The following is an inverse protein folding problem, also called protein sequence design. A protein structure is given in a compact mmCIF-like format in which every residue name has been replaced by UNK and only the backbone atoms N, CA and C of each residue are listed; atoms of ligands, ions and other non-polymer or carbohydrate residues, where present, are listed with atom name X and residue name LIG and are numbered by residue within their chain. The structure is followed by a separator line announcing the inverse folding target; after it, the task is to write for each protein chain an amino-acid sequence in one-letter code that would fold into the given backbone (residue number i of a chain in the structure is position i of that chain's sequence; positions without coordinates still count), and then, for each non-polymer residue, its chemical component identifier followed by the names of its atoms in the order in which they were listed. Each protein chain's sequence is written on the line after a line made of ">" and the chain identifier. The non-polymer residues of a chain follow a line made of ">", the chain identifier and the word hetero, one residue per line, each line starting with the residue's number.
data_IF_418307151959
#
_entry.id   IF_418307151959
#
_cell.length_a   1.000
_cell.length_b   1.000
_cell.length_c   1.000
_cell.angle_alpha   90.00
_cell.angle_beta   90.00
_cell.angle_gamma   90.00
#
_symmetry.space_group_name_H-M   'P 1'
#
loop_
_entity.id
_entity.type
_entity.pdbx_description
1 polymer ?
#
# COMPACT_ATOMS: atom_id res chain seq x y z
N UNK A 1 13.47 22.84 18.51
CA UNK A 1 13.44 21.23 18.04
C UNK A 1 12.74 21.07 17.07
N UNK A 2 13.38 20.25 16.16
CA UNK A 2 12.60 19.69 15.10
C UNK A 2 11.74 18.57 15.18
N UNK A 3 10.94 18.04 13.63
CA UNK A 3 9.27 17.06 13.99
C UNK A 3 10.38 16.27 14.28
N UNK A 4 11.63 15.66 13.45
CA UNK A 4 12.08 14.41 13.72
C UNK A 4 13.05 14.58 14.41
N UNK A 5 13.58 15.53 15.21
CA UNK A 5 14.15 15.20 16.58
C UNK A 5 13.37 14.71 17.68
N UNK A 6 11.87 15.17 17.70
CA UNK A 6 11.28 14.84 18.89
C UNK A 6 11.03 13.21 18.45
N UNK A 7 10.66 12.73 17.26
CA UNK A 7 10.43 11.91 16.98
C UNK A 7 11.64 10.81 16.95
N UNK A 8 12.94 11.03 16.78
CA UNK A 8 14.08 10.11 17.23
C UNK A 8 13.91 10.08 18.81
N UNK A 9 13.76 10.91 19.38
CA UNK A 9 13.74 11.15 21.23
C UNK A 9 13.17 10.22 22.03
N UNK A 10 12.09 9.55 21.40
CA UNK A 10 11.08 8.01 21.79
C UNK A 10 11.45 7.02 22.32
N UNK A 11 11.74 6.82 23.15
CA UNK A 11 12.40 5.45 23.77
C UNK A 11 11.78 4.03 22.86
N UNK A 12 10.09 4.46 22.94
CA UNK A 12 9.51 3.21 21.95
C UNK A 12 9.96 2.46 20.73
N UNK A 13 10.64 3.28 20.32
CA UNK A 13 11.37 3.34 18.71
C UNK A 13 13.37 3.23 18.63
N UNK A 14 13.39 3.81 19.94
CA UNK A 14 15.48 3.49 19.95
C UNK A 14 16.05 2.52 19.33
N UNK A 15 15.29 1.02 19.50
CA UNK A 15 15.90 0.03 19.42
C UNK A 15 15.46 -0.68 17.91
N UNK A 16 14.38 -0.06 16.93
CA UNK A 16 14.27 -0.47 16.26
C UNK A 16 14.86 0.70 14.94
N UNK A 17 15.60 1.86 15.70
CA UNK A 17 15.99 2.57 14.68
C UNK A 17 17.08 2.23 14.58
N UNK A 18 18.05 2.20 15.79
CA UNK A 18 19.08 1.10 16.10
C UNK A 18 19.54 0.00 15.18
N UNK A 19 18.25 -0.76 15.19
CA UNK A 19 18.35 -1.80 13.90
C UNK A 19 18.67 -1.45 12.54
N UNK A 20 17.86 -0.51 12.02
CA UNK A 20 17.64 0.29 10.70
C UNK A 20 19.13 0.69 10.76
N UNK A 21 19.90 1.48 11.11
CA UNK A 21 21.25 1.96 10.85
C UNK A 21 21.86 1.39 10.65
N UNK A 22 22.13 -0.01 11.57
CA UNK A 22 23.05 -1.30 11.45
C UNK A 22 23.03 -1.72 10.50
N UNK A 23 21.75 -1.73 9.46
CA UNK A 23 22.00 -2.60 8.48
C UNK A 23 21.85 -1.65 6.66
N UNK A 24 21.68 -0.12 7.01
CA UNK A 24 21.48 0.39 6.18
C UNK A 24 22.21 2.57 6.63
N UNK A 25 22.21 3.02 5.76
CA UNK A 25 23.14 4.00 5.38
C UNK A 25 21.03 5.10 5.76
N UNK A 26 21.05 5.05 7.26
CA UNK A 26 19.63 5.58 7.08
C UNK A 26 19.47 7.50 6.91
N UNK A 27 19.16 8.32 6.11
CA UNK A 27 19.10 9.63 5.87
C UNK A 27 17.99 9.88 6.17
N UNK A 28 17.50 11.51 6.97
CA UNK A 28 15.85 11.57 7.30
C UNK A 28 16.19 13.37 6.48
N UNK A 29 14.84 13.24 5.62
CA UNK A 29 15.39 14.81 4.46
C UNK A 29 13.48 15.06 4.80
N UNK A 30 13.63 16.35 4.93
CA UNK A 30 12.38 17.41 5.07
C UNK A 30 11.44 16.88 3.47
N UNK A 31 10.46 16.17 3.38
CA UNK A 31 9.66 16.44 2.19
C UNK A 31 8.74 17.66 1.65
N UNK A 32 8.99 18.21 0.95
CA UNK A 32 7.70 19.16 0.23
C UNK A 32 6.13 18.65 0.11
N UNK A 33 6.02 17.26 0.60
CA UNK A 33 4.80 16.53 0.63
C UNK A 33 4.14 16.94 1.72
N UNK A 34 3.34 16.68 2.14
CA UNK A 34 2.23 16.18 3.49
C UNK A 34 2.41 14.83 4.20
N UNK A 35 3.49 14.06 3.70
CA UNK A 35 3.66 12.56 4.19
C UNK A 35 4.66 12.35 4.71
N UNK A 36 4.56 11.19 5.44
CA UNK A 36 6.13 10.61 5.88
C UNK A 36 5.66 9.48 4.82
N UNK A 37 7.61 9.35 3.93
CA UNK A 37 7.46 8.31 3.41
C UNK A 37 8.90 7.62 3.43
N UNK A 38 8.82 6.24 3.19
CA UNK A 38 10.31 6.06 3.49
C UNK A 38 10.71 4.87 2.13
N UNK A 39 11.91 5.04 1.62
CA UNK A 39 12.40 3.68 0.04
C UNK A 39 13.45 3.58 1.14
N UNK A 40 13.76 2.39 0.07
CA UNK A 40 15.14 2.19 0.10
C UNK A 40 16.17 1.44 -1.12
N UNK A 41 17.10 2.23 -1.16
CA UNK A 41 17.73 1.50 -2.22
C UNK A 41 19.33 1.04 -2.14
N UNK A 42 19.27 0.10 -2.50
CA UNK A 42 20.92 -0.44 -2.06
C UNK A 42 20.72 -0.44 -0.65
N UNK A 43 22.39 -0.20 -0.34
CA UNK A 43 22.79 0.23 1.31
C UNK A 43 22.00 1.58 1.38
N UNK A 44 21.32 2.27 0.71
CA UNK A 44 20.52 3.16 1.63
C UNK A 44 19.28 3.38 1.85
N UNK A 45 19.00 3.96 3.09
CA UNK A 45 17.51 3.96 3.06
C UNK A 45 17.03 5.60 3.30
N UNK A 46 16.27 6.08 3.12
CA UNK A 46 15.48 7.75 3.09
C UNK A 46 14.20 7.50 3.99
N UNK A 47 14.25 8.69 4.94
CA UNK A 47 13.11 9.26 5.18
C UNK A 47 12.56 10.33 4.98
N UNK A 48 11.56 10.54 4.06
CA UNK A 48 11.07 11.78 4.01
C UNK A 48 10.05 11.84 5.15
N UNK A 49 10.31 13.26 5.73
CA UNK A 49 9.71 13.95 6.66
C UNK A 49 8.41 15.35 6.33
N UNK A 50 7.18 15.11 6.81
CA UNK A 50 6.73 16.49 7.30
C UNK A 50 5.82 16.52 8.68
N UNK A 51 5.52 17.90 8.58
CA UNK A 51 4.83 18.19 10.05
C UNK A 51 3.44 16.94 9.95
N UNK A 52 3.38 16.71 11.68
CA UNK A 52 2.37 15.80 11.53
C UNK A 52 2.13 15.51 13.01
N UNK A 53 0.97 15.55 13.86
CA UNK A 53 0.38 15.22 15.39
C UNK A 53 1.15 14.45 15.96
N UNK A 54 1.34 13.20 15.05
CA UNK A 54 2.07 11.84 16.31
C UNK A 54 3.38 11.89 15.47
N UNK A 55 4.69 12.65 15.38
CA UNK A 55 5.29 12.24 14.47
C UNK A 55 6.26 11.05 15.05
N UNK A 56 6.42 10.46 16.35
CA UNK A 56 7.31 9.36 16.91
C UNK A 56 6.49 8.00 16.44
N UNK A 57 5.23 8.18 16.16
CA UNK A 57 4.01 6.91 15.45
C UNK A 57 4.66 7.12 14.25
N UNK A 58 5.00 8.30 13.32
CA UNK A 58 5.05 7.71 11.60
C UNK A 58 6.51 7.88 11.37
N UNK A 59 7.55 8.00 12.35
CA UNK A 59 8.74 7.65 12.39
C UNK A 59 8.67 5.75 12.62
N UNK A 60 8.42 5.27 13.58
CA UNK A 60 7.93 3.60 13.59
C UNK A 60 7.46 3.37 12.33
N UNK A 61 5.96 3.52 11.78
CA UNK A 61 6.03 3.13 10.37
C UNK A 61 6.82 3.34 9.40
N UNK A 62 7.43 4.44 8.99
CA UNK A 62 8.53 4.20 7.87
C UNK A 62 9.84 3.48 8.12
N UNK A 63 10.34 3.02 9.67
CA UNK A 63 11.46 2.45 9.93
C UNK A 63 10.89 0.91 10.25
N UNK A 64 9.68 0.61 9.94
CA UNK A 64 9.13 -0.83 10.10
C UNK A 64 9.18 -0.93 8.70
N UNK A 65 8.62 -0.28 7.68
CA UNK A 65 8.44 -0.43 6.35
C UNK A 65 9.60 -0.52 6.13
N UNK A 66 11.22 0.01 6.25
CA UNK A 66 12.42 -0.28 5.59
C UNK A 66 13.05 -1.36 6.42
N UNK A 67 12.46 -2.10 7.52
CA UNK A 67 12.83 -3.07 8.26
C UNK A 67 11.87 -4.49 6.76
N UNK A 68 10.70 -4.15 6.69
CA UNK A 68 10.38 -5.04 6.08
C UNK A 68 11.06 -5.38 4.54
N UNK A 69 11.28 -4.16 4.03
CA UNK A 69 12.33 -4.35 3.24
C UNK A 69 13.43 -4.53 2.60
N UNK A 70 14.37 -4.34 3.57
CA UNK A 70 15.29 -5.06 3.92
C UNK A 70 15.56 -6.18 4.62
N UNK A 71 14.01 -7.08 4.93
CA UNK A 71 14.15 -7.98 5.31
C UNK A 71 13.86 -9.16 4.09
N UNK A 72 13.15 -8.48 2.86
CA UNK A 72 13.30 -9.53 1.53
C UNK A 72 12.03 -9.06 1.03
N UNK A 73 10.75 -7.96 1.76
CA UNK A 73 9.77 -7.73 0.90
C UNK A 73 10.16 -7.09 -0.35
N UNK A 74 9.48 -7.52 -1.42
CA UNK A 74 9.87 -6.89 -2.34
C UNK A 74 8.58 -6.34 -3.26
N UNK A 75 8.36 -4.97 -3.57
CA UNK A 75 7.57 -3.93 -3.34
C UNK A 75 7.59 -4.01 -4.83
N UNK A 76 6.13 -3.95 -5.38
CA UNK A 76 5.39 -3.86 -6.86
C UNK A 76 5.43 -2.90 -7.46
N UNK A 77 6.56 -2.39 -8.45
CA UNK A 77 6.53 -0.88 -8.63
C UNK A 77 5.92 -0.52 -10.05
N UNK A 78 5.71 -1.44 -10.99
CA UNK A 78 4.51 -1.04 -12.22
C UNK A 78 3.65 -2.18 -12.51
N UNK A 79 2.53 -1.81 -12.52
CA UNK A 79 1.55 -3.07 -13.60
C UNK A 79 1.00 -2.32 -14.83
N UNK A 80 0.73 -3.46 -15.91
CA UNK A 80 0.26 -3.23 -16.64
C UNK A 80 -1.32 -4.02 -16.98
N UNK A 81 -1.92 -3.35 -17.28
CA UNK A 81 -3.11 -3.97 -17.18
C UNK A 81 -4.37 -3.91 -18.73
N UNK A 82 -4.98 -4.70 -19.31
CA UNK A 82 -6.16 -4.93 -20.19
C UNK A 82 -7.51 -4.52 -19.89
N UNK A 83 -7.60 -4.40 -18.23
CA UNK A 83 -8.86 -4.60 -17.69
C UNK A 83 -8.97 -3.55 -17.00
N UNK A 84 -7.84 -2.71 -16.30
CA UNK A 84 -7.93 -1.78 -15.94
C UNK A 84 -7.67 -0.71 -16.92
N UNK A 85 -8.21 0.64 -17.04
CA UNK A 85 -7.76 1.87 -17.50
C UNK A 85 -6.58 1.78 -17.25
N UNK A 86 -5.41 2.45 -18.67
CA UNK A 86 -3.75 2.19 -17.90
C UNK A 86 -3.48 3.26 -17.21
N UNK A 87 -4.08 4.73 -17.25
CA UNK A 87 -3.90 5.52 -16.10
C UNK A 87 -4.45 5.37 -14.92
N UNK A 88 -5.53 3.96 -14.30
CA UNK A 88 -5.80 3.81 -13.40
C UNK A 88 -4.75 2.44 -12.64
N UNK A 89 -3.99 1.84 -13.47
CA UNK A 89 -3.43 0.50 -13.02
C UNK A 89 -2.00 0.47 -12.26
N UNK A 90 -1.33 2.22 -12.38
CA UNK A 90 -0.27 2.87 -11.24
C UNK A 90 -0.73 2.96 -10.03
N UNK A 91 -2.08 3.68 -9.88
CA UNK A 91 -2.50 3.79 -8.55
C UNK A 91 -3.37 2.75 -7.88
N UNK A 92 -3.81 1.79 -8.61
CA UNK A 92 -4.09 0.30 -8.03
C UNK A 92 -3.08 -0.30 -7.58
N UNK A 93 -1.55 -0.54 -8.02
CA UNK A 93 -0.79 -1.49 -7.93
C UNK A 93 -0.11 -0.55 -6.57
N UNK A 94 -0.20 0.98 -6.67
CA UNK A 94 0.41 1.39 -5.35
C UNK A 94 -0.33 1.24 -4.08
N UNK A 95 -1.71 1.54 -4.32
CA UNK A 95 -2.77 1.27 -3.25
C UNK A 95 -2.51 -0.19 -2.55
N UNK A 96 -2.59 -1.48 -3.56
CA UNK A 96 -2.45 -2.64 -3.11
C UNK A 96 -0.95 -2.53 -2.34
N UNK A 97 0.07 -2.70 -2.92
CA UNK A 97 1.16 -2.88 -2.28
C UNK A 97 0.88 -1.89 -1.04
N UNK A 98 0.82 -0.71 -0.91
CA UNK A 98 0.22 0.25 0.49
C UNK A 98 0.06 -0.67 1.35
N UNK A 99 -1.08 -1.22 0.84
CA UNK A 99 -2.10 -1.94 1.83
C UNK A 99 -1.50 -3.27 2.45
N UNK A 100 -0.49 -3.99 1.87
CA UNK A 100 -0.26 -5.31 1.76
C UNK A 100 1.12 -4.86 2.97
N UNK A 101 2.12 -3.94 2.50
CA UNK A 101 2.94 -3.57 3.49
C UNK A 101 2.18 -3.09 4.73
N UNK A 102 1.21 -2.51 5.22
CA UNK A 102 0.33 -2.33 6.36
C UNK A 102 -0.01 -3.21 7.14
N UNK A 103 -0.55 -4.74 6.67
CA UNK A 103 -0.89 -5.43 7.50
C UNK A 103 -0.02 -6.45 7.58
N UNK A 104 1.31 -6.16 7.03
CA UNK A 104 2.55 -6.85 7.94
C UNK A 104 3.16 -6.11 8.77
N UNK A 105 3.18 -4.99 9.28
CA UNK A 105 3.91 -3.63 9.61
C UNK A 105 2.79 -3.86 11.07
N UNK A 106 1.62 -3.80 10.93
CA UNK A 106 0.81 -3.54 11.83
C UNK A 106 0.76 -4.05 13.05
N UNK A 107 0.71 -5.45 13.88
CA UNK A 107 1.24 -5.72 15.11
C UNK A 107 2.18 -5.38 15.20
N UNK A 108 3.42 -5.26 14.96
CA UNK A 108 4.73 -4.80 15.07
C UNK A 108 4.73 -3.32 15.53
N UNK A 109 4.03 -2.54 15.03
CA UNK A 109 3.99 -1.12 15.81
C UNK A 109 2.53 -0.89 16.53
N UNK A 110 1.90 -1.95 16.91
CA UNK A 110 1.46 -1.94 18.09
C UNK A 110 2.01 -2.94 18.93
N UNK A 111 2.43 -3.85 18.89
CA UNK A 111 3.64 -4.23 19.96
C UNK A 111 4.78 -3.08 20.26
N UNK A 112 5.49 -2.28 19.53
CA UNK A 112 5.81 -1.10 20.05
C UNK A 112 5.19 0.11 21.13
N UNK A 113 4.15 -0.24 21.47
CA UNK A 113 3.49 0.66 22.40
C UNK A 113 2.83 1.28 21.87
N UNK A 114 2.53 1.82 20.34
CA UNK A 114 1.41 2.49 19.79
C UNK A 114 0.18 2.33 19.70
N UNK A 115 -0.61 3.04 19.75
CA UNK A 115 -2.60 3.15 19.69
C UNK A 115 -2.62 2.57 17.98
N UNK A 116 -4.07 1.68 18.10
CA UNK A 116 -4.44 2.03 16.21
C UNK A 116 -4.36 3.48 15.61
N UNK A 117 -5.44 3.92 16.59
CA UNK A 117 -5.41 5.44 15.68
C UNK A 117 -4.28 6.20 15.39
N UNK A 118 -2.79 6.13 16.07
CA UNK A 118 -1.60 6.66 15.69
C UNK A 118 -1.20 6.28 14.43
N UNK A 119 -1.63 4.75 13.53
CA UNK A 119 -1.29 4.48 12.77
C UNK A 119 -2.09 5.13 11.75
N UNK A 120 -2.52 5.50 11.48
CA UNK A 120 -3.02 6.43 10.24
C UNK A 120 -2.90 7.77 10.62
N UNK A 121 -1.94 8.44 9.01
CA UNK A 121 -1.84 9.64 9.23
C UNK A 121 -2.86 10.59 9.19
N UNK A 122 -2.40 12.24 9.72
CA UNK A 122 -3.23 13.62 9.57
C UNK A 122 -3.94 13.34 8.54
N UNK A 123 -3.67 12.64 7.44
CA UNK A 123 -4.44 12.76 5.81
C UNK A 123 -5.66 11.69 5.90
N UNK A 124 -5.91 11.00 7.05
CA UNK A 124 -6.77 10.37 6.89
C UNK A 124 -8.49 10.57 6.85
N UNK A 125 -7.85 11.54 7.64
CA UNK A 125 -9.60 12.36 8.19
C UNK A 125 -10.06 12.57 6.83
N UNK A 126 -9.46 12.59 5.50
CA UNK A 126 -10.01 12.31 4.22
C UNK A 126 -10.46 11.27 3.63
N UNK A 127 -9.70 10.62 4.49
CA UNK A 127 -9.92 8.73 4.13
C UNK A 127 -11.89 8.71 3.88
N UNK A 128 -12.52 9.06 5.30
CA UNK A 128 -13.92 9.09 5.20
C UNK A 128 -14.82 9.72 4.04
N UNK A 129 -14.70 11.20 4.34
CA UNK A 129 -15.10 11.71 2.91
C UNK A 129 -14.88 11.29 1.54
N UNK A 130 -13.71 10.74 1.24
CA UNK A 130 -13.39 9.86 0.15
C UNK A 130 -14.01 8.57 -0.30
N UNK A 131 -14.18 8.22 0.82
CA UNK A 131 -15.06 6.24 0.81
C UNK A 131 -16.33 6.77 0.84
N UNK A 132 -16.87 7.92 1.17
CA UNK A 132 -18.46 8.78 0.99
C UNK A 132 -18.67 8.76 -0.45
N UNK A 133 -17.59 9.90 -0.94
CA UNK A 133 -17.81 9.81 -2.18
C UNK A 133 -17.68 8.91 -3.13
N UNK A 134 -16.50 8.04 -3.03
CA UNK A 134 -16.99 6.98 -4.51
C UNK A 134 -18.27 6.18 -4.08
N UNK A 135 -18.77 5.72 -2.96
CA UNK A 135 -19.73 5.29 -3.09
C UNK A 135 -21.18 5.78 -3.51
N UNK A 136 -20.93 7.49 -3.82
CA UNK A 136 -21.63 8.34 -4.04
C UNK A 136 -22.01 8.34 -5.57
N UNK A 137 -20.62 8.04 -6.51
CA UNK A 137 -20.34 7.98 -7.41
C UNK A 137 -21.23 6.84 -8.29
N UNK A 138 -21.69 6.03 -7.70
CA UNK A 138 -22.12 4.55 -8.61
C UNK A 138 -20.99 4.10 -9.44
N UNK A 139 -19.60 3.77 -9.43
CA UNK A 139 -18.69 3.28 -10.31
C UNK A 139 -19.51 2.42 -10.75
N UNK A 140 -18.83 2.23 -12.21
CA UNK A 140 -18.75 1.26 -13.50
C UNK A 140 -18.31 0.51 -13.66
N UNK A 141 -17.16 -0.03 -12.55
CA UNK A 141 -16.16 -1.40 -13.45
C UNK A 141 -15.80 -1.47 -11.58
N UNK A 142 -15.70 -2.73 -11.05
CA UNK A 142 -14.90 -3.04 -10.21
C UNK A 142 -13.23 -2.62 -9.34
N UNK A 143 -12.86 -2.25 -10.73
CA UNK A 143 -11.43 -1.86 -10.82
C UNK A 143 -11.24 -0.65 -9.73
N UNK A 144 -12.64 0.13 -10.25
CA UNK A 144 -12.52 1.25 -9.22
C UNK A 144 -12.94 1.42 -7.73
N UNK A 145 -13.68 0.16 -7.63
CA UNK A 145 -13.70 -0.13 -6.24
C UNK A 145 -13.03 -0.80 -5.18
N UNK A 146 -11.77 -1.55 -5.61
CA UNK A 146 -11.02 -2.23 -5.11
C UNK A 146 -10.36 -1.23 -4.03
N UNK A 147 -9.24 -0.18 -4.72
CA UNK A 147 -8.47 0.32 -4.01
C UNK A 147 -8.97 1.12 -2.80
N UNK A 148 -10.26 1.76 -3.12
CA UNK A 148 -11.15 2.33 -1.67
C UNK A 148 -11.71 0.89 -0.70
N UNK A 149 -12.07 0.10 -1.65
CA UNK A 149 -12.27 -0.96 -0.15
C UNK A 149 -11.41 -1.77 0.09
N UNK A 150 -10.11 -1.81 -0.38
CA UNK A 150 -8.67 -2.03 0.40
C UNK A 150 -7.80 -0.98 1.32
N UNK A 151 -8.64 0.00 1.19
CA UNK A 151 -8.42 1.32 1.95
C UNK A 151 -9.04 1.16 3.35
N UNK A 152 -10.53 0.89 3.27
CA UNK A 152 -11.54 0.74 3.86
C UNK A 152 -10.45 -0.61 5.21
N UNK A 153 -10.27 -1.74 4.74
CA UNK A 153 -10.32 -2.74 4.97
C UNK A 153 -8.31 -2.56 5.82
N UNK A 154 -7.90 -1.50 6.05
CA UNK A 154 -6.71 -1.13 6.65
C UNK A 154 -6.87 -1.21 7.84
N UNK A 155 -5.91 -2.18 8.30
CA UNK A 155 -5.22 -1.65 9.73
C UNK A 155 -5.29 -0.75 10.49
N UNK A 156 -5.88 -0.50 12.03
CA UNK A 156 -5.32 0.67 12.45
C UNK A 156 -6.47 2.01 12.10
N UNK A 157 -7.54 2.00 11.27
CA UNK A 157 -8.89 2.66 10.35
C UNK A 157 -9.17 3.40 11.65
N UNK A 158 -9.33 4.79 11.54
CA UNK A 158 -9.62 5.68 12.47
C UNK A 158 -10.91 5.74 12.63
N UNK A 159 -12.06 4.87 11.93
CA UNK A 159 -13.46 4.75 11.64
C UNK A 159 -13.89 4.57 13.20
N UNK A 160 -15.41 4.65 13.87
CA UNK A 160 -15.81 3.73 14.23
C UNK A 160 -16.58 2.70 13.83
N UNK A 161 -16.79 1.34 14.90
CA UNK A 161 -16.69 0.61 14.15
C UNK A 161 -18.57 0.68 13.67
N UNK A 162 -19.53 1.59 13.83
CA UNK A 162 -20.55 1.35 13.15
C UNK A 162 -20.53 2.59 11.79
N UNK A 163 -19.33 3.12 11.90
CA UNK A 163 -18.92 4.15 10.58
C UNK A 163 -18.17 2.87 9.25
N UNK A 164 -17.42 2.31 9.91
CA UNK A 164 -16.93 1.09 9.27
C UNK A 164 -18.34 -0.05 8.77
N UNK A 165 -18.53 -0.43 9.82
CA UNK A 165 -19.65 -1.43 9.52
C UNK A 165 -20.96 -0.61 8.12
N UNK A 166 -21.13 0.35 8.43
CA UNK A 166 -22.11 0.83 7.28
C UNK A 166 -21.46 1.07 6.05
N UNK A 167 -19.72 1.39 5.78
CA UNK A 167 -19.09 1.93 4.48
C UNK A 167 -19.36 -0.17 4.58
N UNK A 168 -18.92 -0.49 4.92
CA UNK A 168 -18.39 -2.06 4.48
C UNK A 168 -19.60 -2.27 3.90
N UNK A 169 -20.84 -2.74 4.75
CA UNK A 169 -22.40 -3.33 3.95
C UNK A 169 -22.15 -2.41 2.81
N UNK A 170 -22.00 -1.24 2.61
CA UNK A 170 -22.65 -0.33 1.23
C UNK A 170 -21.18 -0.48 0.47
N UNK A 171 -20.17 -1.05 0.48
CA UNK A 171 -19.39 -1.78 -0.88
C UNK A 171 -19.46 -2.71 -0.84
N UNK A 172 -20.25 -3.94 -0.19
CA UNK A 172 -20.74 -5.12 -0.22
C UNK A 172 -21.88 -5.25 -1.30
N UNK A 173 -22.42 -4.00 -1.21
CA UNK A 173 -24.12 -3.79 -1.68
C UNK A 173 -24.02 -3.11 -2.96
N UNK A 174 -23.26 -2.21 -2.91
CA UNK A 174 -23.00 -1.13 -4.76
C UNK A 174 -23.46 -2.03 -5.80
N UNK A 175 -22.78 -2.88 -5.56
CA UNK A 175 -23.11 -4.05 -6.84
C UNK A 175 -23.28 -5.33 -6.68
N UNK A 176 -24.79 -6.22 -6.87
CA UNK A 176 -24.63 -7.30 -6.00
C UNK A 176 -23.70 -8.18 -6.67
N UNK A 177 -23.39 -8.13 -8.47
CA UNK A 177 -22.50 -9.20 -8.84
C UNK A 177 -21.04 -9.17 -8.37
N UNK A 178 -20.51 -7.80 -7.82
CA UNK A 178 -19.41 -7.50 -7.14
C UNK A 178 -19.10 -8.55 -5.59
N UNK A 179 -20.18 -8.51 -4.94
CA UNK A 179 -19.71 -8.94 -3.75
C UNK A 179 -19.21 -10.06 -3.47
N UNK A 180 -19.51 -11.52 -4.13
CA UNK A 180 -18.32 -12.72 -3.81
C UNK A 180 -16.78 -12.47 -4.48
N UNK A 181 -16.51 -11.23 -5.16
CA UNK A 181 -15.38 -10.82 -5.54
C UNK A 181 -14.61 -9.87 -4.27
N UNK A 182 -15.24 -8.98 -4.04
CA UNK A 182 -15.05 -8.17 -2.42
C UNK A 182 -14.50 -9.10 -1.76
N UNK A 183 -15.86 -10.15 -1.40
CA UNK A 183 -15.22 -11.09 -0.09
C UNK A 183 -14.08 -11.68 -0.06
N UNK A 184 -14.07 -12.57 -1.59
CA UNK A 184 -12.58 -13.12 -1.96
C UNK A 184 -11.24 -12.25 -1.72
N UNK A 185 -11.16 -11.54 -2.36
CA UNK A 185 -9.96 -10.15 -2.16
C UNK A 185 -10.25 -10.02 -0.53
N UNK A 186 -10.89 -9.76 0.18
CA UNK A 186 -11.07 -9.46 1.92
C UNK A 186 -10.08 -10.57 2.37
N UNK A 187 -10.42 -12.22 2.20
CA UNK A 187 -10.30 -12.78 2.58
C UNK A 187 -8.29 -13.26 2.24
N UNK A 188 -7.94 -12.67 0.73
CA UNK A 188 -6.39 -12.53 0.45
C UNK A 188 -5.77 -12.13 1.17
N UNK A 189 -6.41 -10.77 1.53
CA UNK A 189 -6.10 -10.00 2.92
C UNK A 189 -5.36 -10.86 3.90
N UNK A 190 -6.45 -11.14 4.49
CA UNK A 190 -6.45 -11.81 5.84
C UNK A 190 -5.19 -12.99 5.54
N UNK A 191 -5.20 -14.03 4.65
CA UNK A 191 -4.47 -14.80 4.35
C UNK A 191 -2.84 -14.35 4.15
N UNK A 192 -2.80 -13.05 3.50
CA UNK A 192 -1.56 -12.19 3.55
C UNK A 192 -0.85 -12.09 5.27
N UNK A 193 -2.05 -11.21 5.71
CA UNK A 193 -1.46 -10.62 7.49
C UNK A 193 -1.43 -11.85 8.42
N UNK A 194 -1.54 -13.08 7.51
CA UNK A 194 -1.36 -14.35 8.73
C UNK A 194 -0.17 -15.15 8.28
N UNK A 195 0.41 -15.18 6.71
CA UNK A 195 1.29 -15.57 6.03
C UNK A 195 2.75 -15.17 6.93
N UNK A 196 3.89 -15.93 6.99
CA UNK A 196 4.98 -15.96 6.82
C UNK A 196 5.89 -15.40 5.90
N UNK A 197 5.25 -15.66 4.85
CA UNK A 197 6.01 -14.99 3.52
C UNK A 197 5.98 -13.19 3.33
N UNK A 198 6.90 -12.95 2.57
CA UNK A 198 7.25 -11.21 2.64
C UNK A 198 7.14 -11.31 0.87
N UNK A 199 7.17 -12.79 0.51
CA UNK A 199 6.43 -11.74 -1.16
C UNK A 199 5.16 -12.55 -1.73
N UNK A 200 4.82 -10.93 -2.16
CA UNK A 200 3.74 -11.18 -2.43
C UNK A 200 2.70 -11.49 -3.54
N UNK A 201 3.70 -11.86 -4.35
CA UNK A 201 3.78 -12.15 -6.11
C UNK A 201 2.02 -12.90 -6.00
N UNK A 202 1.99 -14.14 -5.27
CA UNK A 202 1.05 -15.06 -4.84
C UNK A 202 -0.14 -14.47 -4.83
N UNK A 203 -0.23 -13.32 -3.88
CA UNK A 203 -1.27 -12.68 -3.24
C UNK A 203 -2.31 -11.83 -4.27
N UNK A 204 -1.12 -10.99 -4.87
CA UNK A 204 -1.58 -9.95 -5.84
C UNK A 204 -1.68 -10.45 -7.20
N UNK A 205 -1.26 -11.33 -7.32
CA UNK A 205 -1.96 -12.60 -9.02
C UNK A 205 -3.58 -13.22 -8.77
N UNK A 206 -3.73 -13.62 -7.10
CA UNK A 206 -4.76 -13.87 -6.95
C UNK A 206 -5.58 -13.07 -6.82
N UNK A 207 -5.49 -11.89 -6.11
CA UNK A 207 -6.30 -10.40 -5.97
C UNK A 207 -6.77 -9.93 -7.66
N UNK A 208 -5.67 -9.99 -8.80
CA UNK A 208 -5.73 -9.28 -10.00
C UNK A 208 -6.84 -10.36 -10.83
N UNK A 209 -6.62 -11.43 -10.38
CA UNK A 209 -7.46 -12.54 -11.09
C UNK A 209 -8.83 -13.14 -10.46
N UNK A 210 -9.09 -12.19 -9.21
CA UNK A 210 -10.32 -12.19 -8.88
C UNK A 210 -11.23 -11.06 -9.15
N UNK A 211 -10.57 -9.84 -9.63
CA UNK A 211 -11.24 -8.43 -10.35
C UNK A 211 -12.04 -9.02 -11.83
N UNK A 212 -11.65 -9.98 -12.30
CA UNK A 212 -11.51 -10.40 -13.68
C UNK A 212 -10.72 -11.65 -14.26
N UNK A 213 -11.54 -12.89 -13.92
CA UNK A 213 -11.21 -14.21 -13.82
C UNK A 213 -10.87 -14.69 -15.09
N UNK A 214 -11.16 -14.04 -16.75
CA UNK A 214 -10.49 -14.24 -17.87
C UNK A 214 -10.74 -13.16 -18.51
N UNK A 215 -9.30 -13.27 -19.40
CA UNK A 215 -8.76 -12.08 -20.40
C UNK A 215 -7.78 -11.22 -19.46
N UNK A 216 -7.35 -11.53 -18.60
CA UNK A 216 -6.93 -10.69 -17.67
C UNK A 216 -5.15 -10.20 -17.47
N UNK A 217 -5.02 -9.80 -18.93
CA UNK A 217 -3.86 -9.97 -20.19
C UNK A 217 -3.45 -8.92 -19.00
N UNK A 218 -2.24 -9.29 -18.04
CA UNK A 218 -2.11 -8.06 -16.80
C UNK A 218 -0.29 -8.66 -16.78
N UNK A 219 0.24 -7.89 -16.54
CA UNK A 219 2.04 -7.66 -16.03
C UNK A 219 1.73 -6.94 -14.73
N UNK A 220 2.66 -7.54 -14.43
CA UNK A 220 3.10 -6.84 -13.10
C UNK A 220 4.28 -6.66 -12.62
N UNK A 221 5.30 -6.24 -11.82
CA UNK A 221 7.08 -6.22 -11.71
C UNK A 221 7.33 -5.57 -10.56
N UNK A 222 8.51 -6.08 -10.58
CA UNK A 222 9.45 -5.06 -8.88
C UNK A 222 10.31 -3.89 -9.53
N UNK A 223 10.39 -3.78 -10.48
CA UNK A 223 11.65 -2.87 -11.43
C UNK A 223 10.52 -2.33 -12.06
N UNK A 224 10.71 -0.44 -12.38
CA UNK A 224 10.26 0.19 -13.40
C UNK A 224 10.16 -0.04 -14.26
N UNK A 225 10.01 0.80 -15.84
CA UNK A 225 9.55 0.49 -17.37
C UNK A 225 10.82 -0.50 -17.47
N UNK A 226 11.86 -0.39 -16.87
CA UNK A 226 12.78 -0.67 -17.65
C UNK A 226 13.02 -2.35 -17.11
N UNK A 227 11.97 -2.89 -16.17
CA UNK A 227 12.43 -4.02 -16.23
C UNK A 227 11.13 -4.86 -16.53
N UNK A 228 10.12 -4.28 -17.61
CA UNK A 228 9.38 -5.03 -18.21
C UNK A 228 10.13 -5.51 -19.80
N UNK A 229 10.30 -6.54 -20.17
CA UNK A 229 9.21 -7.56 -19.78
C UNK A 229 9.75 -8.84 -18.86
N UNK A 230 10.62 -8.47 -18.30
CA UNK A 230 11.96 -9.92 -17.61
C UNK A 230 11.61 -9.49 -16.73
N UNK A 231 11.34 -8.57 -15.43
CA UNK A 231 11.62 -8.59 -13.92
C UNK A 231 10.13 -8.26 -13.63
N UNK A 232 9.09 -9.39 -13.98
CA UNK A 232 7.37 -8.90 -13.24
C UNK A 232 6.71 -10.71 -13.96
N UNK A 233 5.60 -10.47 -13.32
CA UNK A 233 4.76 -11.54 -13.43
C UNK A 233 3.87 -11.69 -14.39
N UNK A 234 3.20 -12.01 -15.23
CA UNK A 234 2.45 -12.22 -15.99
C UNK A 234 0.82 -12.93 -15.61
N UNK A 235 -0.52 -12.23 -15.83
CA UNK A 235 -1.28 -12.52 -15.02
C UNK A 235 -2.10 -12.92 -16.74
N UNK A 236 -2.99 -14.32 -16.47
CA UNK A 236 -3.42 -14.54 -17.81
C UNK A 236 -3.23 -14.24 -19.18
N UNK A 237 -2.22 -14.50 -19.52
CA UNK A 237 -1.27 -13.66 -20.76
C UNK A 237 -2.14 -14.19 -21.89
N UNK A 238 -1.88 -13.60 -22.76
CA UNK A 238 -0.84 -13.02 -23.31
C UNK A 238 -0.79 -11.34 -24.07
N UNK A 239 0.66 -10.95 -24.00
CA UNK A 239 1.01 -9.55 -24.06
C UNK A 239 2.41 -9.85 -25.35
N UNK A 240 2.27 -8.19 -25.62
CA UNK A 240 2.99 -7.64 -26.40
C UNK A 240 3.12 -6.34 -25.84
N UNK A 241 4.40 -5.78 -25.98
CA UNK A 241 4.64 -4.06 -25.61
C UNK A 241 5.59 -3.48 -26.70
N UNK A 242 5.35 -2.02 -27.03
CA UNK A 242 5.67 -1.40 -27.65
C UNK A 242 5.75 0.31 -27.36
N UNK A 243 6.61 0.68 -26.51
CA UNK A 243 6.91 2.08 -26.48
C UNK A 243 7.64 2.76 -27.31
N UNK A 244 7.06 3.65 -28.14
CA UNK A 244 7.44 4.30 -29.06
C UNK A 244 8.72 5.65 -28.68
N UNK A 245 9.72 5.89 -29.44
CA UNK A 245 11.14 6.20 -28.94
C UNK A 245 10.87 7.90 -28.95
N UNK A 246 11.44 8.20 -27.54
CA UNK A 246 11.55 9.62 -27.23
C UNK A 246 12.00 10.25 -28.99
N UNK A 247 11.61 11.18 -29.32
CA UNK A 247 12.53 11.91 -30.24
C UNK A 247 11.82 13.47 -30.42
N UNK A 248 12.87 14.18 -29.87
CA UNK A 248 13.45 15.48 -30.13
C UNK A 248 12.08 16.41 -29.01
N UNK A 249 12.61 17.00 -28.03
CA UNK A 249 14.46 18.05 -28.06
C UNK A 249 14.44 17.99 -26.60
#
# INVERSE_FOLDING_TARGET
>A
MSVIDKARGDRRIAALLQSVQQRTRLKFEKSDSEHWLSSVDGERAVIEYAGCRHPSAALAQELLTIELLLSGFRPIRLGISSVFEQEATPTFINVLNHELQRHKIYARFLALGFTPEQFQHDSDKDTFPYLQQVLMTEPDNIARIIPPFLMLLSPGGTLTLDAFQDLYDRFLRINTAWTKQLLTIEQLLKDWEQSESLDQTLTVRKILLTIEPKGNFSWFGFSDEKGFPDDGFYIDEAFSVRVVPDQAT
#
